data_IF_462560184990
#
_entry.id   IF_462560184990
#
_cell.length_a   1.000
_cell.length_b   1.000
_cell.length_c   1.000
_cell.angle_alpha   90.00
_cell.angle_beta   90.00
_cell.angle_gamma   90.00
#
_symmetry.space_group_name_H-M   'P 1'
#
loop_
_entity.id
_entity.type
_entity.pdbx_description
1 polymer ?
#
# COMPACT_ATOMS: atom_id res chain seq x y z
N UNK A 1 50.67 -70.24 -22.94
CA UNK A 1 50.74 -69.64 -21.52
C UNK A 1 51.91 -69.67 -20.87
N UNK A 2 52.09 -68.50 -20.71
CA UNK A 2 53.22 -68.82 -19.20
C UNK A 2 52.93 -67.89 -18.05
N UNK A 3 52.99 -68.85 -17.41
CA UNK A 3 52.98 -68.97 -15.87
C UNK A 3 54.18 -68.41 -15.29
N UNK A 4 54.41 -67.06 -15.04
CA UNK A 4 55.89 -66.88 -14.19
C UNK A 4 55.86 -66.85 -12.97
N UNK A 5 56.75 -68.04 -12.96
CA UNK A 5 57.26 -68.22 -11.45
C UNK A 5 57.71 -67.24 -10.92
N UNK A 6 57.50 -66.63 -9.51
CA UNK A 6 58.32 -65.73 -8.55
C UNK A 6 59.17 -65.96 -8.44
N UNK A 7 60.09 -65.41 -8.09
CA UNK A 7 61.52 -65.68 -7.50
C UNK A 7 61.27 -64.47 -6.11
N UNK A 8 61.45 -64.97 -4.97
CA UNK A 8 61.90 -63.64 -3.98
C UNK A 8 63.57 -63.78 -3.79
N UNK A 9 63.99 -62.89 -3.88
CA UNK A 9 65.01 -63.01 -3.60
C UNK A 9 65.22 -61.76 -1.82
N UNK A 10 65.47 -62.27 -0.87
CA UNK A 10 65.83 -62.41 0.87
C UNK A 10 66.79 -61.18 0.74
N UNK A 11 67.06 -60.10 1.09
CA UNK A 11 68.01 -59.13 1.32
C UNK A 11 68.15 -58.48 2.44
N UNK A 12 68.62 -59.37 3.44
CA UNK A 12 69.14 -58.72 4.98
C UNK A 12 70.60 -58.93 4.64
N UNK A 13 71.26 -57.82 5.03
CA UNK A 13 72.55 -57.76 5.06
C UNK A 13 73.60 -56.93 4.19
N UNK A 14 73.09 -55.59 3.92
CA UNK A 14 74.14 -54.49 3.39
C UNK A 14 75.20 -53.77 4.48
N UNK A 15 76.15 -54.10 4.86
CA UNK A 15 77.03 -53.38 5.17
C UNK A 15 77.32 -52.18 5.39
N UNK A 16 77.52 -50.80 6.52
CA UNK A 16 77.88 -49.78 6.68
C UNK A 16 78.74 -48.78 6.33
N UNK A 17 78.28 -48.28 5.03
CA UNK A 17 79.44 -47.01 4.96
C UNK A 17 78.89 -45.92 6.01
N UNK A 18 79.82 -45.05 6.92
CA UNK A 18 79.30 -44.26 7.88
C UNK A 18 79.27 -42.56 6.74
N UNK A 19 78.10 -42.53 6.70
CA UNK A 19 77.70 -40.68 6.12
C UNK A 19 77.37 -40.27 7.53
N UNK A 20 78.87 -39.74 7.75
CA UNK A 20 78.29 -38.34 8.90
C UNK A 20 77.69 -37.49 8.52
N UNK A 21 76.50 -37.41 8.93
CA UNK A 21 75.64 -36.50 9.09
C UNK A 21 74.49 -36.68 10.29
N UNK A 22 75.12 -36.40 11.18
CA UNK A 22 74.13 -36.21 12.45
C UNK A 22 73.79 -34.97 12.40
N UNK A 23 72.71 -34.61 11.71
CA UNK A 23 71.76 -33.38 11.57
C UNK A 23 71.49 -33.44 13.23
N UNK A 24 72.23 -33.05 14.04
CA UNK A 24 71.26 -32.59 15.39
C UNK A 24 70.75 -31.50 14.91
N UNK A 25 69.64 -31.61 15.01
CA UNK A 25 68.40 -30.20 15.29
C UNK A 25 68.87 -30.50 16.27
N UNK A 26 69.05 -29.12 17.38
CA UNK A 26 69.08 -28.57 18.47
C UNK A 26 67.54 -29.21 19.13
N UNK A 27 67.90 -30.24 19.93
CA UNK A 27 66.49 -30.84 20.44
C UNK A 27 65.58 -29.85 21.16
N UNK A 28 66.11 -28.18 21.68
CA UNK A 28 65.38 -26.56 21.52
C UNK A 28 64.35 -26.44 20.63
N UNK A 29 65.13 -26.74 18.75
CA UNK A 29 64.18 -26.59 17.77
C UNK A 29 63.18 -27.37 17.86
N UNK A 30 62.93 -28.49 17.86
CA UNK A 30 62.42 -29.97 17.96
C UNK A 30 61.09 -29.39 18.89
N UNK A 31 61.51 -29.18 20.16
CA UNK A 31 60.57 -29.07 21.36
C UNK A 31 59.83 -27.31 20.69
N UNK A 32 60.44 -26.49 20.25
CA UNK A 32 59.77 -25.33 20.37
C UNK A 32 58.67 -25.47 19.15
N UNK A 33 59.19 -26.14 18.07
CA UNK A 33 58.05 -26.03 16.25
C UNK A 33 57.55 -27.35 17.24
N UNK A 34 57.16 -28.16 17.94
CA UNK A 34 55.69 -28.63 18.32
C UNK A 34 54.92 -27.74 19.31
N UNK A 35 55.86 -26.96 20.10
CA UNK A 35 55.16 -26.47 21.39
C UNK A 35 54.13 -24.87 20.38
N UNK A 36 55.14 -24.47 19.20
CA UNK A 36 53.94 -23.33 18.47
C UNK A 36 52.80 -24.48 17.54
N UNK A 37 53.08 -25.37 17.13
CA UNK A 37 51.94 -25.90 16.47
C UNK A 37 50.99 -26.25 17.85
N UNK A 38 51.23 -26.81 18.75
CA UNK A 38 50.16 -27.33 19.73
C UNK A 38 49.47 -25.75 19.97
N UNK A 39 50.11 -24.76 20.11
CA UNK A 39 49.48 -23.43 20.60
C UNK A 39 48.68 -22.96 19.54
N UNK A 40 49.16 -23.26 18.12
CA UNK A 40 48.40 -23.18 16.72
C UNK A 40 47.17 -23.65 16.74
N UNK A 41 46.76 -25.25 17.25
CA UNK A 41 46.05 -25.97 17.03
C UNK A 41 45.01 -25.56 18.24
N UNK A 42 45.22 -25.22 19.36
CA UNK A 42 44.61 -24.78 20.22
C UNK A 42 43.47 -23.44 20.34
N UNK A 43 44.29 -22.21 19.54
CA UNK A 43 43.80 -21.05 18.65
C UNK A 43 42.48 -21.44 17.49
N UNK A 44 43.31 -22.09 16.49
CA UNK A 44 41.79 -22.89 15.66
C UNK A 44 41.19 -23.66 16.69
N UNK A 45 41.07 -24.34 17.91
CA UNK A 45 40.04 -25.46 18.41
C UNK A 45 39.43 -24.23 18.55
N UNK A 46 39.74 -23.03 19.57
CA UNK A 46 39.16 -21.74 20.14
C UNK A 46 38.21 -21.13 18.56
N UNK A 47 39.26 -20.83 17.80
CA UNK A 47 38.27 -20.32 16.96
C UNK A 47 37.02 -20.57 16.52
N UNK A 48 36.94 -22.14 15.36
CA UNK A 48 36.46 -22.89 15.24
C UNK A 48 35.02 -23.28 16.14
N UNK A 49 35.27 -23.28 17.49
CA UNK A 49 34.54 -23.10 18.31
C UNK A 49 33.51 -21.81 18.36
N UNK A 50 34.02 -20.87 18.74
CA UNK A 50 33.72 -19.45 18.59
C UNK A 50 32.78 -19.36 17.32
N UNK A 51 32.58 -19.81 16.31
CA UNK A 51 32.39 -19.66 14.79
C UNK A 51 31.27 -20.42 14.47
N UNK A 52 31.25 -21.90 15.12
CA UNK A 52 29.93 -22.56 14.99
C UNK A 52 28.93 -22.54 16.00
N UNK A 53 29.59 -21.45 16.95
CA UNK A 53 28.47 -21.11 17.90
C UNK A 53 27.67 -20.15 17.58
N UNK A 54 28.52 -19.16 16.64
CA UNK A 54 27.94 -17.56 16.00
C UNK A 54 27.28 -18.35 14.94
N UNK A 55 27.49 -19.52 14.10
CA UNK A 55 26.72 -20.11 12.86
C UNK A 55 25.17 -20.89 13.37
N UNK A 56 25.42 -21.27 14.55
CA UNK A 56 24.28 -22.02 15.74
C UNK A 56 23.72 -21.31 15.67
N UNK A 57 23.87 -19.76 16.34
CA UNK A 57 22.82 -18.74 16.88
C UNK A 57 22.03 -18.09 15.86
N UNK A 58 22.63 -18.15 14.66
CA UNK A 58 22.22 -17.39 13.59
C UNK A 58 21.10 -18.33 12.28
N UNK A 59 21.43 -19.71 12.72
CA UNK A 59 20.22 -20.55 11.95
C UNK A 59 19.43 -20.78 13.34
N UNK A 60 19.56 -20.68 14.29
CA UNK A 60 18.74 -20.99 15.30
C UNK A 60 17.45 -19.39 14.59
N UNK A 61 18.33 -18.13 15.10
CA UNK A 61 17.43 -16.70 14.57
C UNK A 61 16.56 -16.93 13.51
N UNK A 62 17.26 -17.67 12.16
CA UNK A 62 16.53 -18.26 10.79
C UNK A 62 15.08 -18.98 10.96
N UNK A 63 15.59 -19.65 11.68
CA UNK A 63 14.55 -20.88 11.66
C UNK A 63 13.42 -20.03 12.77
N UNK A 64 13.50 -19.46 13.92
CA UNK A 64 12.62 -18.90 14.58
C UNK A 64 11.79 -18.02 13.92
N UNK A 65 12.37 -17.02 13.12
CA UNK A 65 11.85 -16.22 12.34
C UNK A 65 10.95 -16.75 10.90
N UNK A 66 11.10 -17.54 10.55
CA UNK A 66 10.72 -18.50 9.53
C UNK A 66 9.31 -19.49 9.86
N UNK A 67 9.46 -20.08 11.81
CA UNK A 67 8.25 -20.17 11.68
C UNK A 67 7.12 -19.31 12.47
N UNK A 68 7.51 -18.31 13.07
CA UNK A 68 7.22 -17.02 13.20
C UNK A 68 6.37 -16.36 11.81
N UNK A 69 6.90 -16.03 10.87
CA UNK A 69 6.01 -16.00 9.06
C UNK A 69 5.17 -16.91 8.85
N UNK A 70 5.48 -18.14 8.95
CA UNK A 70 4.66 -19.26 8.68
C UNK A 70 3.13 -19.27 9.54
N UNK A 71 3.76 -18.75 10.70
CA UNK A 71 2.70 -18.70 11.90
C UNK A 71 1.48 -17.49 11.23
N UNK A 72 2.07 -16.05 10.75
CA UNK A 72 1.57 -15.55 10.58
C UNK A 72 0.82 -15.45 9.03
N UNK A 73 1.38 -16.00 7.94
CA UNK A 73 0.88 -16.42 7.27
C UNK A 73 -0.19 -17.48 7.17
N UNK A 74 -0.28 -18.72 7.76
CA UNK A 74 -1.42 -19.54 8.34
C UNK A 74 -2.63 -18.61 8.84
N UNK A 75 -1.93 -17.24 10.14
CA UNK A 75 -3.02 -16.49 10.53
C UNK A 75 -4.23 -15.82 9.78
N UNK A 76 -3.30 -15.11 8.49
CA UNK A 76 -3.82 -14.73 7.43
C UNK A 76 -4.77 -15.38 6.74
N UNK A 77 -3.88 -16.18 5.95
CA UNK A 77 -4.82 -17.33 5.34
C UNK A 77 -6.43 -18.08 5.56
N UNK A 78 -6.45 -17.98 7.30
CA UNK A 78 -7.20 -18.51 8.57
C UNK A 78 -8.27 -17.27 7.89
N UNK A 79 -7.93 -15.77 8.79
CA UNK A 79 -8.55 -14.85 8.35
C UNK A 79 -9.50 -14.88 7.35
N UNK A 80 -8.25 -14.69 5.63
CA UNK A 80 -9.44 -14.74 4.56
C UNK A 80 -9.80 -15.55 4.15
N UNK A 81 -9.55 -16.89 4.57
CA UNK A 81 -10.58 -18.07 4.48
C UNK A 81 -11.88 -18.24 5.21
N UNK A 82 -11.66 -17.63 6.55
CA UNK A 82 -13.44 -17.22 7.35
C UNK A 82 -13.85 -16.44 6.83
N UNK A 83 -13.48 -15.44 5.98
CA UNK A 83 -14.01 -13.92 5.56
C UNK A 83 -14.74 -14.62 4.34
N UNK A 84 -14.31 -15.61 3.39
CA UNK A 84 -14.63 -16.07 2.33
C UNK A 84 -15.22 -17.38 2.56
N UNK A 85 -15.62 -17.79 3.53
CA UNK A 85 -16.76 -18.98 4.18
C UNK A 85 -17.67 -18.65 4.42
N UNK A 86 -18.07 -17.23 5.07
CA UNK A 86 -18.68 -16.59 5.43
C UNK A 86 -19.24 -15.69 4.47
N UNK A 87 -20.55 -15.80 3.87
CA UNK A 87 -20.89 -15.29 2.64
C UNK A 87 -21.58 -13.68 2.94
N UNK A 88 -22.05 -13.51 4.35
CA UNK A 88 -21.93 -12.15 5.01
C UNK A 88 -20.97 -11.25 4.80
N UNK A 89 -19.86 -11.79 5.30
CA UNK A 89 -18.87 -11.34 5.60
C UNK A 89 -18.16 -10.73 3.76
N UNK A 90 -18.25 -11.78 2.90
CA UNK A 90 -18.22 -11.22 1.81
C UNK A 90 -18.50 -10.47 1.02
N UNK A 91 -19.98 -10.06 1.63
CA UNK A 91 -20.66 -9.17 1.23
C UNK A 91 -20.65 -8.12 2.09
N UNK A 92 -19.63 -8.15 3.02
CA UNK A 92 -19.33 -6.90 4.37
C UNK A 92 -18.98 -5.53 3.09
N UNK A 93 -19.87 -4.90 4.00
CA UNK A 93 -19.61 -3.21 3.12
C UNK A 93 -17.85 -2.87 3.31
N UNK A 94 -17.23 -3.17 4.54
CA UNK A 94 -16.04 -3.22 4.93
C UNK A 94 -15.25 -3.64 3.71
N UNK A 95 -15.35 -5.48 4.01
CA UNK A 95 -14.32 -5.69 2.34
C UNK A 95 -14.71 -5.23 0.99
N UNK A 96 -16.05 -4.60 0.54
CA UNK A 96 -15.97 -3.88 -0.69
C UNK A 96 -15.47 -2.48 -0.97
N UNK A 97 -15.74 -1.58 0.21
CA UNK A 97 -14.85 -0.32 0.61
C UNK A 97 -13.19 -0.45 0.47
N UNK A 98 -12.61 -1.34 1.20
CA UNK A 98 -10.99 -1.86 1.42
C UNK A 98 -10.84 -2.22 0.14
N UNK A 99 -11.55 -3.48 -0.44
CA UNK A 99 -11.68 -3.67 -1.90
C UNK A 99 -11.70 -2.51 -3.09
N UNK A 100 -12.34 -1.43 -2.86
CA UNK A 100 -11.99 -0.67 -3.74
C UNK A 100 -11.22 0.55 -3.30
N UNK A 101 -10.53 0.55 -2.25
CA UNK A 101 -9.12 1.13 -1.86
C UNK A 101 -8.00 0.34 -2.65
N UNK A 102 -7.38 -0.67 -2.25
CA UNK A 102 -7.02 -1.55 -3.07
C UNK A 102 -6.81 -0.88 -4.59
N UNK A 103 -8.16 -1.02 -5.12
CA UNK A 103 -8.76 -1.43 -6.32
C UNK A 103 -8.11 0.10 -6.95
N UNK A 104 -8.49 1.44 -6.08
CA UNK A 104 -7.99 2.34 -6.60
C UNK A 104 -6.26 2.88 -6.50
N UNK A 105 -5.54 1.75 -5.98
CA UNK A 105 -4.15 1.77 -6.13
C UNK A 105 -3.86 1.76 -7.65
N UNK A 106 -4.73 0.67 -8.39
CA UNK A 106 -3.88 1.24 -9.60
C UNK A 106 -4.35 2.42 -10.37
N UNK A 107 -3.41 2.51 -11.25
CA UNK A 107 -2.88 3.78 -12.14
C UNK A 107 -4.38 4.01 -13.17
N UNK A 108 -4.59 2.42 -13.57
CA UNK A 108 -5.46 2.40 -15.16
C UNK A 108 -6.98 2.71 -14.16
N UNK A 109 -7.52 1.61 -12.96
CA UNK A 109 -8.60 1.76 -12.91
C UNK A 109 -9.03 3.11 -12.19
N UNK A 110 -7.73 3.60 -11.46
CA UNK A 110 -7.93 5.15 -10.87
C UNK A 110 -8.19 6.31 -12.13
N UNK A 111 -7.59 5.97 -13.01
CA UNK A 111 -7.92 7.01 -13.83
C UNK A 111 -9.21 6.77 -14.78
N UNK A 112 -9.59 5.81 -14.94
CA UNK A 112 -11.47 5.51 -15.46
C UNK A 112 -12.04 6.24 -14.45
N UNK A 113 -11.74 6.06 -13.00
CA UNK A 113 -12.69 6.46 -12.43
C UNK A 113 -13.05 8.08 -12.28
N UNK A 114 -12.04 8.54 -11.90
CA UNK A 114 -11.62 9.78 -11.91
C UNK A 114 -12.64 10.64 -12.74
N UNK A 115 -11.88 9.89 -14.50
CA UNK A 115 -12.58 10.53 -15.40
C UNK A 115 -13.89 10.51 -15.47
N UNK A 116 -14.78 9.39 -14.90
CA UNK A 116 -15.81 9.15 -15.02
C UNK A 116 -16.56 10.35 -14.21
N UNK A 117 -16.23 10.66 -12.69
CA UNK A 117 -16.42 11.19 -11.89
C UNK A 117 -16.42 12.77 -12.42
N UNK A 118 -15.34 12.92 -13.01
CA UNK A 118 -14.79 14.55 -13.77
C UNK A 118 -16.75 14.70 -14.68
N UNK A 119 -16.55 14.11 -15.70
CA UNK A 119 -17.56 13.88 -16.96
C UNK A 119 -19.09 14.43 -15.77
N UNK A 120 -19.12 13.26 -14.78
CA UNK A 120 -20.97 12.71 -14.21
C UNK A 120 -20.53 14.31 -13.26
N UNK A 121 -20.02 14.73 -13.00
CA UNK A 121 -20.28 16.02 -12.02
C UNK A 121 -20.09 17.10 -13.11
N UNK A 122 -19.62 17.46 -13.88
CA UNK A 122 -19.94 18.20 -14.96
C UNK A 122 -20.82 18.70 -15.52
N UNK A 123 -21.66 17.23 -15.69
CA UNK A 123 -22.85 17.17 -16.23
C UNK A 123 -23.90 17.64 -15.71
N UNK A 124 -23.69 16.88 -14.29
CA UNK A 124 -25.06 17.15 -13.05
C UNK A 124 -24.90 18.15 -12.57
N UNK A 125 -23.95 18.49 -11.94
CA UNK A 125 -23.88 19.89 -11.39
C UNK A 125 -23.29 21.19 -12.06
N UNK A 126 -23.19 20.90 -13.23
CA UNK A 126 -23.58 22.35 -13.97
C UNK A 126 -25.18 22.34 -14.18
N UNK A 127 -25.96 21.85 -14.37
CA UNK A 127 -27.35 21.51 -14.51
C UNK A 127 -27.72 22.26 -13.43
N UNK A 128 -27.50 21.69 -12.12
CA UNK A 128 -28.16 21.96 -10.62
C UNK A 128 -27.64 23.28 -10.58
N UNK A 129 -26.65 23.60 -11.27
CA UNK A 129 -25.73 25.22 -10.01
C UNK A 129 -26.39 26.05 -11.64
N UNK A 130 -27.02 26.02 -12.24
CA UNK A 130 -27.72 27.01 -13.73
C UNK A 130 -28.50 27.48 -13.30
N UNK A 131 -28.66 29.17 -13.04
CA UNK A 131 -29.56 29.43 -12.97
C UNK A 131 -30.96 29.19 -13.65
N UNK A 132 -32.17 29.12 -13.46
CA UNK A 132 -33.09 28.69 -13.41
C UNK A 132 -34.11 29.94 -14.09
N UNK A 133 -34.46 30.23 -15.78
CA UNK A 133 -35.45 31.42 -15.82
C UNK A 133 -36.03 31.80 -14.84
N UNK A 134 -36.78 30.57 -14.45
CA UNK A 134 -38.03 30.87 -13.55
C UNK A 134 -37.99 31.75 -12.50
N UNK A 135 -36.67 32.07 -11.88
CA UNK A 135 -36.13 33.23 -10.69
C UNK A 135 -35.73 34.71 -11.31
N UNK A 136 -35.50 34.52 -12.72
CA UNK A 136 -35.19 35.67 -13.05
C UNK A 136 -36.43 36.69 -13.48
N UNK A 137 -37.72 36.28 -13.05
CA UNK A 137 -38.82 37.25 -13.48
C UNK A 137 -39.65 37.39 -12.09
N UNK A 138 -39.07 37.51 -10.91
CA UNK A 138 -39.08 37.36 -9.60
C UNK A 138 -38.37 38.50 -8.85
N UNK A 139 -38.43 39.72 -9.57
CA UNK A 139 -37.50 40.70 -8.90
C UNK A 139 -38.67 41.70 -8.02
N UNK A 140 -38.34 40.88 -6.52
CA UNK A 140 -38.75 41.74 -5.72
C UNK A 140 -38.93 40.53 -4.14
N UNK A 141 -38.84 39.87 -4.60
CA UNK A 141 -38.28 38.86 -2.65
C UNK A 141 -37.22 38.35 -2.84
N UNK A 142 -37.11 38.36 -1.57
CA UNK A 142 -35.50 37.66 -0.95
C UNK A 142 -35.48 36.65 -0.78
N UNK A 143 -35.22 36.36 -1.80
CA UNK A 143 -34.69 34.60 -1.91
C UNK A 143 -33.48 34.92 -1.38
N UNK A 144 -33.15 35.13 0.06
CA UNK A 144 -31.93 34.98 0.64
C UNK A 144 -31.57 33.44 1.10
N UNK A 145 -32.42 32.47 0.79
CA UNK A 145 -32.01 31.24 0.89
C UNK A 145 -31.28 30.23 -0.12
N UNK A 146 -29.80 30.29 0.18
CA UNK A 146 -29.42 29.71 -0.78
C UNK A 146 -29.99 28.35 -1.58
N UNK A 147 -29.77 28.24 -2.38
CA UNK A 147 -30.21 26.30 -3.32
C UNK A 147 -29.73 25.75 -2.97
N UNK A 148 -30.23 24.59 -2.34
CA UNK A 148 -29.69 23.70 -2.02
C UNK A 148 -29.84 22.24 -3.05
N UNK A 149 -28.51 22.16 -3.46
CA UNK A 149 -28.07 21.06 -4.70
C UNK A 149 -28.22 19.61 -4.06
N UNK A 150 -28.35 18.70 -3.90
CA UNK A 150 -28.75 17.33 -3.46
C UNK A 150 -28.89 16.57 -4.91
N UNK A 151 -27.51 16.19 -5.30
CA UNK A 151 -27.72 15.34 -6.39
C UNK A 151 -27.02 14.15 -6.32
N UNK A 152 -27.29 13.20 -6.84
CA UNK A 152 -27.03 11.37 -6.77
C UNK A 152 -26.65 11.13 -8.06
N UNK A 153 -25.76 10.76 -8.05
CA UNK A 153 -25.04 9.48 -9.42
C UNK A 153 -24.17 8.35 -9.42
N UNK A 154 -24.60 7.69 -10.23
CA UNK A 154 -23.61 6.33 -9.86
C UNK A 154 -22.51 5.81 -10.96
N UNK A 155 -21.58 5.36 -9.89
CA UNK A 155 -20.14 4.95 -10.87
C UNK A 155 -20.06 3.97 -11.16
N UNK A 156 -19.96 3.43 -12.67
CA UNK A 156 -19.79 2.50 -12.79
C UNK A 156 -18.51 2.08 -13.69
N UNK A 157 -18.39 0.35 -13.66
CA UNK A 157 -16.62 -0.10 -14.01
C UNK A 157 -17.73 -1.38 -15.20
N UNK A 158 -17.21 -1.56 -15.88
CA UNK A 158 -16.88 -2.38 -16.65
C UNK A 158 -15.97 -3.79 -16.50
N UNK A 159 -15.45 -4.49 -15.90
CA UNK A 159 -14.26 -5.27 -15.59
C UNK A 159 -13.89 -6.33 -16.71
N UNK A 160 -14.88 -6.44 -17.68
CA UNK A 160 -14.69 -6.72 -18.92
C UNK A 160 -13.89 -6.84 -19.47
N UNK A 161 -13.78 -5.45 -20.28
CA UNK A 161 -12.73 -5.19 -21.48
C UNK A 161 -13.58 -5.37 -22.60
N UNK A 162 -15.02 -6.04 -22.30
CA UNK A 162 -15.24 -5.83 -24.40
C UNK A 162 -16.35 -5.19 -24.34
N UNK A 163 -16.68 -4.81 -26.05
CA UNK A 163 -17.90 -3.85 -26.38
C UNK A 163 -19.03 -4.12 -25.61
N UNK A 164 -19.73 -5.29 -25.12
CA UNK A 164 -20.92 -6.15 -24.58
C UNK A 164 -21.01 -6.03 -23.15
N UNK A 165 -19.80 -6.19 -22.29
CA UNK A 165 -20.05 -6.25 -20.73
C UNK A 165 -20.69 -5.46 -19.84
N UNK A 166 -21.39 -6.27 -19.39
CA UNK A 166 -22.15 -5.21 -18.83
C UNK A 166 -21.75 -4.58 -17.44
N UNK A 167 -21.57 -2.94 -17.64
CA UNK A 167 -21.51 -2.04 -17.10
C UNK A 167 -22.45 -2.34 -15.31
N UNK A 168 -21.56 -2.71 -14.21
CA UNK A 168 -21.64 -2.70 -13.01
C UNK A 168 -21.48 -1.45 -12.39
N UNK A 169 -22.57 -1.27 -11.26
CA UNK A 169 -22.28 0.37 -10.61
C UNK A 169 -21.29 -0.42 -9.27
N UNK A 170 -20.12 0.73 -9.05
CA UNK A 170 -19.45 0.15 -8.30
C UNK A 170 -19.81 0.73 -6.83
N UNK A 171 -20.19 2.11 -6.70
CA UNK A 171 -20.24 2.98 -5.54
C UNK A 171 -21.38 4.22 -6.45
N UNK A 172 -22.43 4.43 -5.51
CA UNK A 172 -23.07 5.41 -5.64
C UNK A 172 -22.01 7.25 -5.39
N UNK A 173 -22.48 8.26 -5.56
CA UNK A 173 -22.01 9.80 -5.27
C UNK A 173 -23.67 10.52 -4.97
N UNK A 174 -23.02 10.70 -4.00
CA UNK A 174 -23.94 11.96 -3.26
C UNK A 174 -23.78 13.53 -2.77
N UNK A 175 -24.06 14.44 -3.46
CA UNK A 175 -23.48 15.83 -3.75
C UNK A 175 -24.60 16.44 -3.09
N UNK A 176 -24.36 17.18 -1.34
CA UNK A 176 -25.42 17.86 -0.89
C UNK A 176 -24.16 19.32 -0.73
N UNK A 177 -24.95 20.13 -1.69
CA UNK A 177 -24.21 21.75 -1.84
C UNK A 177 -25.57 23.30 -1.43
N UNK A 178 -24.83 24.16 -0.71
CA UNK A 178 -25.80 25.52 -0.92
C UNK A 178 -24.67 26.33 -1.43
N UNK A 179 -25.82 26.86 -2.92
CA UNK A 179 -25.49 27.36 -4.09
C UNK A 179 -25.20 28.75 -3.33
N UNK A 180 -23.99 29.30 -3.25
CA UNK A 180 -23.87 31.23 -2.62
C UNK A 180 -23.43 31.67 -3.98
N UNK A 181 -24.90 32.76 -4.48
CA UNK A 181 -24.96 33.48 -6.13
C UNK A 181 -23.51 33.69 -6.48
N UNK A 182 -22.38 33.57 -5.02
CA UNK A 182 -21.14 34.97 -5.32
C UNK A 182 -19.83 34.60 -6.12
N UNK A 183 -19.95 32.90 -6.86
CA UNK A 183 -19.04 32.10 -7.44
C UNK A 183 -19.22 31.41 -8.30
N UNK A 184 -18.63 32.10 -9.31
CA UNK A 184 -18.37 30.91 -10.66
C UNK A 184 -18.64 29.70 -10.53
N UNK A 185 -19.74 29.00 -11.08
CA UNK A 185 -19.89 27.59 -11.35
C UNK A 185 -19.13 27.15 -11.51
N UNK A 186 -18.04 27.37 -12.74
CA UNK A 186 -17.07 26.60 -13.46
C UNK A 186 -15.92 26.50 -12.13
N UNK A 187 -15.82 27.30 -11.12
CA UNK A 187 -14.72 27.21 -9.99
C UNK A 187 -15.32 26.76 -9.03
N UNK A 188 -16.76 26.57 -8.89
CA UNK A 188 -17.27 25.07 -7.69
C UNK A 188 -17.10 23.79 -8.36
N UNK A 189 -17.38 23.70 -8.91
CA UNK A 189 -17.15 22.41 -10.11
C UNK A 189 -15.94 21.76 -10.15
N UNK A 190 -14.32 22.95 -10.14
CA UNK A 190 -13.22 22.56 -9.77
C UNK A 190 -12.99 22.34 -8.51
N UNK A 191 -13.47 22.76 -7.80
CA UNK A 191 -13.41 22.99 -6.41
C UNK A 191 -13.77 21.04 -6.07
N UNK A 192 -14.77 20.64 -6.47
CA UNK A 192 -15.80 20.06 -5.96
C UNK A 192 -14.49 18.81 -6.76
N UNK A 193 -13.99 18.70 -7.44
CA UNK A 193 -13.57 17.95 -8.55
C UNK A 193 -12.12 17.64 -8.10
N UNK A 194 -11.81 18.63 -7.66
CA UNK A 194 -9.88 18.62 -6.50
C UNK A 194 -10.31 17.69 -5.63
N UNK A 195 -11.58 18.19 -4.54
CA UNK A 195 -12.05 17.78 -3.52
C UNK A 195 -12.12 16.14 -3.64
N UNK A 196 -12.95 15.71 -4.63
CA UNK A 196 -12.66 14.06 -4.71
C UNK A 196 -11.67 13.08 -5.08
N UNK A 197 -10.96 14.25 -5.73
CA UNK A 197 -9.57 13.57 -6.14
C UNK A 197 -9.13 13.30 -5.23
N UNK A 198 -8.50 14.30 -4.32
CA UNK A 198 -7.66 14.49 -3.27
C UNK A 198 -8.44 13.82 -2.19
N UNK A 199 -9.55 13.32 -2.24
CA UNK A 199 -10.24 12.10 -1.13
C UNK A 199 -9.69 10.81 -1.26
N UNK A 200 -9.80 10.35 -2.86
CA UNK A 200 -9.75 9.16 -3.34
C UNK A 200 -8.21 8.86 -3.77
N UNK A 201 -7.35 10.49 -3.46
CA UNK A 201 -5.89 9.76 -3.66
C UNK A 201 -5.51 9.51 -1.84
N UNK A 202 -4.47 8.79 -1.71
CA UNK A 202 -4.19 8.20 -0.79
C UNK A 202 -3.23 8.71 -0.26
N UNK A 203 -3.06 9.67 -0.05
CA UNK A 203 -1.97 10.89 0.34
C UNK A 203 -3.07 11.85 1.26
N UNK A 204 -4.05 11.76 1.79
CA UNK A 204 -4.90 12.38 2.30
C UNK A 204 -4.52 12.83 4.15
N UNK A 205 -3.86 14.02 4.14
CA UNK A 205 -3.29 14.20 5.51
C UNK A 205 -4.49 13.71 6.53
N UNK A 206 -4.28 13.36 7.60
CA UNK A 206 -5.35 12.58 8.50
C UNK A 206 -6.38 13.97 8.81
N UNK A 207 -5.46 15.38 9.14
CA UNK A 207 -6.11 16.64 9.17
C UNK A 207 -6.64 17.27 7.93
N UNK A 208 -7.14 16.95 6.83
CA UNK A 208 -7.02 17.69 5.78
C UNK A 208 -8.60 17.49 5.42
N UNK A 209 -9.12 18.94 5.89
CA UNK A 209 -10.40 19.67 5.50
C UNK A 209 -10.62 20.23 4.32
N UNK A 210 -11.61 19.23 3.48
CA UNK A 210 -11.58 20.35 2.09
C UNK A 210 -12.98 21.42 2.22
N UNK A 211 -12.47 22.15 1.02
CA UNK A 211 -13.12 23.74 1.20
C UNK A 211 -13.70 23.84 0.04
N UNK A 212 -15.20 23.93 -0.15
CA UNK A 212 -16.12 24.27 -1.35
C UNK A 212 -16.81 25.56 -1.16
N UNK A 213 -16.51 26.59 -1.74
CA UNK A 213 -17.24 27.80 -1.88
C UNK A 213 -16.66 28.65 -0.34
N UNK A 214 -15.68 28.22 -0.01
CA UNK A 214 -15.00 29.05 1.28
C UNK A 214 -15.93 28.35 2.79
N UNK A 215 -16.31 27.72 2.10
CA UNK A 215 -17.41 26.57 3.82
C UNK A 215 -16.49 25.46 3.90
N UNK A 216 -16.53 24.69 4.82
CA UNK A 216 -15.79 23.30 5.14
C UNK A 216 -17.00 22.67 4.68
N UNK A 217 -16.31 21.45 4.02
CA UNK A 217 -17.44 20.16 3.34
C UNK A 217 -16.91 18.69 4.03
N UNK A 218 -17.57 17.92 4.25
CA UNK A 218 -17.11 16.27 5.23
C UNK A 218 -17.64 15.65 3.93
N UNK A 219 -16.69 14.50 3.65
CA UNK A 219 -16.76 13.61 2.74
C UNK A 219 -16.67 12.57 3.33
N UNK A 220 -17.30 11.46 3.31
CA UNK A 220 -17.50 10.55 4.25
C UNK A 220 -18.31 9.14 3.52
N UNK A 221 -17.68 7.85 3.55
CA UNK A 221 -18.52 6.97 3.19
C UNK A 221 -19.69 6.64 3.87
N UNK A 222 -21.10 6.88 3.65
CA UNK A 222 -22.30 6.38 4.48
C UNK A 222 -22.53 4.64 4.52
N UNK A 223 -22.29 4.21 6.14
CA UNK A 223 -22.07 2.96 6.35
C UNK A 223 -23.41 2.49 6.38
N UNK A 224 -24.98 3.08 6.14
CA UNK A 224 -26.34 2.56 6.31
C UNK A 224 -26.91 2.27 5.12
N UNK A 225 -26.56 3.40 3.90
CA UNK A 225 -26.85 2.62 2.72
C UNK A 225 -26.33 1.13 1.95
N UNK A 226 -27.46 0.46 1.76
CA UNK A 226 -27.79 -0.91 1.40
C UNK A 226 -28.07 -1.25 0.04
N UNK A 227 -28.05 -1.74 -1.35
CA UNK A 227 -26.89 -2.71 -1.11
C UNK A 227 -25.53 -2.19 -1.66
N UNK A 228 -25.55 -0.67 -2.52
CA UNK A 228 -24.33 -0.41 -2.79
C UNK A 228 -23.63 0.88 -2.01
N UNK A 229 -22.37 0.89 -1.68
CA UNK A 229 -21.73 2.10 -0.80
C UNK A 229 -21.97 3.26 -1.39
N UNK A 230 -22.18 4.37 -0.81
CA UNK A 230 -22.94 5.55 -1.11
C UNK A 230 -21.78 6.88 -0.43
N UNK A 231 -20.72 7.20 -0.98
CA UNK A 231 -19.94 8.78 -0.95
C UNK A 231 -21.06 9.81 -0.88
N UNK A 232 -20.31 10.33 0.30
CA UNK A 232 -21.49 11.37 0.78
C UNK A 232 -20.61 12.62 1.08
N UNK A 233 -21.00 13.96 -0.10
CA UNK A 233 -20.16 14.96 0.18
C UNK A 233 -21.22 16.16 0.67
N UNK A 234 -20.80 16.79 1.55
CA UNK A 234 -21.97 17.66 2.19
C UNK A 234 -21.41 19.03 2.26
N UNK A 235 -21.82 20.01 2.05
CA UNK A 235 -21.05 21.29 2.69
C UNK A 235 -21.59 21.59 4.27
N UNK A 236 -20.73 22.10 5.07
CA UNK A 236 -21.20 22.11 6.39
C UNK A 236 -21.89 23.45 6.72
N UNK A 237 -22.31 23.73 7.29
CA UNK A 237 -23.40 25.40 7.21
C UNK A 237 -22.57 26.14 8.13
N UNK A 238 -21.73 25.02 9.28
CA UNK A 238 -20.43 26.03 10.49
C UNK A 238 -20.09 27.46 9.52
N UNK A 239 -20.26 28.40 9.89
CA UNK A 239 -19.45 29.63 9.45
C UNK A 239 -20.37 30.72 8.61
N UNK A 240 -21.61 30.61 8.77
CA UNK A 240 -22.77 31.57 8.27
C UNK A 240 -22.66 32.83 8.48
N UNK A 241 -21.86 33.29 9.57
CA UNK A 241 -22.16 34.72 10.38
C UNK A 241 -21.05 35.75 10.00
N UNK A 242 -20.14 35.66 8.73
CA UNK A 242 -19.72 36.53 8.12
C UNK A 242 -20.08 36.77 7.09
N UNK A 243 -21.09 37.96 6.50
CA UNK A 243 -21.59 38.66 5.64
C UNK A 243 -20.59 39.14 4.35
N UNK A 244 -20.43 38.21 3.30
CA UNK A 244 -19.66 38.59 2.08
C UNK A 244 -19.84 40.03 1.87
N UNK A 245 -19.77 40.96 2.37
CA UNK A 245 -19.66 42.20 1.34
C UNK A 245 -18.99 42.14 0.05
N UNK A 246 -20.15 42.06 -1.38
CA UNK A 246 -20.09 42.37 -2.48
C UNK A 246 -19.57 43.61 -3.29
N UNK A 247 -18.44 43.90 -3.42
CA UNK A 247 -17.77 45.79 -3.60
C UNK A 247 -18.47 45.49 -5.39
N UNK A 248 -19.07 45.87 -5.38
CA UNK A 248 -19.48 46.43 -7.06
C UNK A 248 -18.52 47.89 -7.15
N UNK A 249 -17.18 47.12 -8.23
CA UNK A 249 -16.63 48.35 -8.58
C UNK A 249 -17.46 48.82 -9.71
N UNK A 250 -18.45 50.13 -9.08
CA UNK A 250 -18.51 51.20 -9.96
C UNK A 250 -17.60 51.90 -11.02
N UNK A 251 -17.35 51.67 -12.52
CA UNK A 251 -16.90 52.06 -13.02
C UNK A 251 -17.21 53.50 -13.40
N UNK A 252 -15.67 54.23 -13.12
CA UNK A 252 -15.75 55.80 -13.28
C UNK A 252 -15.29 56.03 -15.03
#
# INVERSE_FOLDING_TARGET
MSTPIVLVEPWLAQTTKPLKASISIPQQVGMISSGILAVLLVGLAVFTKVQMARLKKQTRFEEYKNRELQKKLKLALNTISKMEKNPDLIHSREFNLDYLRMRMEEEQFHFIILNQIKIRVKEKISIALRPSQAEQGLVGIASGTGRQVDEIFDVEYDPSGLPRGNKRVLFRIQIKLTKMPTQPTSVSINQIIECMQKFMSQETDAHWQPTIQGRIASMHWDQKAKPTPLLVLEQLNEGVNVTFRTTRMAES
#
